data_IF_627035862475
#
_entry.id   IF_627035862475
#
_cell.length_a   1.000
_cell.length_b   1.000
_cell.length_c   1.000
_cell.angle_alpha   90.00
_cell.angle_beta   90.00
_cell.angle_gamma   90.00
#
_symmetry.space_group_name_H-M   'P 1'
#
loop_
_entity.id
_entity.type
_entity.pdbx_description
1 polymer ?
#
# COMPACT_ATOMS: atom_id res chain seq x y z
N UNK A 1 -14.61 7.10 7.81
CA UNK A 1 -14.72 5.55 8.11
C UNK A 1 -14.22 5.06 9.54
N UNK A 2 -13.38 5.37 10.39
CA UNK A 2 -12.53 4.96 11.33
C UNK A 2 -13.39 5.25 12.53
N UNK A 3 -13.39 4.47 13.54
CA UNK A 3 -13.76 4.77 14.58
C UNK A 3 -13.06 6.18 15.38
N UNK A 4 -13.86 6.65 16.05
CA UNK A 4 -13.06 7.74 16.83
C UNK A 4 -11.93 7.28 17.42
N UNK A 5 -10.62 8.38 17.65
CA UNK A 5 -9.26 7.80 18.27
C UNK A 5 -8.78 6.62 18.02
N UNK A 6 -9.38 5.98 16.86
CA UNK A 6 -8.73 5.08 16.16
C UNK A 6 -7.44 4.55 14.89
N UNK A 7 -7.30 6.00 14.89
CA UNK A 7 -6.20 6.50 14.07
C UNK A 7 -5.20 7.66 13.89
N UNK A 8 -4.65 7.54 14.32
CA UNK A 8 -3.09 7.99 14.28
C UNK A 8 -2.55 8.96 12.86
N UNK A 9 -2.28 9.26 12.55
CA UNK A 9 -1.18 9.83 11.45
C UNK A 9 0.00 10.69 11.83
N UNK A 10 1.02 10.29 11.64
CA UNK A 10 2.43 10.58 12.33
C UNK A 10 3.54 11.08 11.28
N UNK A 11 4.43 11.92 11.15
CA UNK A 11 5.08 12.78 10.84
C UNK A 11 6.28 11.21 10.58
N UNK A 12 6.75 10.78 9.42
CA UNK A 12 8.09 10.25 9.81
C UNK A 12 9.45 10.60 8.73
N UNK A 13 10.38 11.77 9.52
CA UNK A 13 11.42 12.40 9.46
C UNK A 13 12.62 11.44 8.21
N UNK A 14 12.52 10.36 7.49
CA UNK A 14 13.27 9.66 6.91
C UNK A 14 13.33 9.49 5.42
N UNK A 15 13.92 10.18 5.00
CA UNK A 15 14.29 10.12 3.52
C UNK A 15 14.85 8.91 2.83
N UNK A 16 13.41 7.99 2.08
CA UNK A 16 13.85 6.89 1.53
C UNK A 16 14.54 6.35 0.52
N UNK A 17 15.88 5.60 0.74
CA UNK A 17 16.72 4.84 0.20
C UNK A 17 16.51 4.24 -0.91
N UNK A 18 15.26 3.48 -1.15
CA UNK A 18 15.08 3.19 -2.23
C UNK A 18 15.94 1.37 -2.33
N UNK A 19 16.48 1.17 -1.23
CA UNK A 19 16.83 -0.13 -0.85
C UNK A 19 16.21 -1.49 -1.11
N UNK A 20 14.90 -1.29 -0.83
CA UNK A 20 13.83 -2.15 -1.48
C UNK A 20 14.22 -3.77 0.24
N UNK A 21 14.79 -4.80 0.18
CA UNK A 21 14.49 -5.27 1.43
C UNK A 21 14.85 -5.25 2.40
N UNK A 22 15.61 -4.59 2.51
CA UNK A 22 16.96 -4.17 2.96
C UNK A 22 16.11 -3.02 4.10
N UNK A 23 15.63 -2.12 3.08
CA UNK A 23 15.38 -0.95 3.47
C UNK A 23 13.59 -1.52 4.51
N UNK A 24 13.27 -2.61 4.10
CA UNK A 24 11.71 -2.85 5.11
C UNK A 24 12.08 -3.47 6.11
N UNK A 25 13.43 -3.89 6.01
CA UNK A 25 13.89 -4.90 7.94
C UNK A 25 13.81 -3.10 8.56
N UNK A 26 14.72 -1.97 8.27
CA UNK A 26 14.62 -0.87 8.72
C UNK A 26 13.70 -0.10 9.25
N UNK A 27 12.34 -0.11 7.94
CA UNK A 27 10.84 0.21 8.37
C UNK A 27 10.52 -0.63 9.44
N UNK A 28 11.10 -1.87 9.79
CA UNK A 28 9.89 -2.55 10.55
C UNK A 28 10.80 -2.29 12.52
N UNK A 29 11.82 -2.31 12.40
CA UNK A 29 13.13 -2.00 13.41
C UNK A 29 12.27 -0.05 13.52
N UNK A 30 11.97 0.71 12.71
CA UNK A 30 11.36 1.98 13.24
C UNK A 30 10.13 1.96 14.06
N UNK A 31 9.40 1.36 13.12
CA UNK A 31 8.36 1.01 13.56
C UNK A 31 7.50 0.27 14.87
N UNK A 32 8.83 -0.63 14.95
CA UNK A 32 8.79 -1.69 16.21
C UNK A 32 9.12 -0.33 17.47
N UNK A 33 10.11 0.96 16.85
CA UNK A 33 10.55 1.90 18.03
C UNK A 33 9.66 2.61 18.65
N UNK A 34 8.62 2.64 17.63
CA UNK A 34 8.01 3.55 18.05
C UNK A 34 6.39 2.99 18.92
N UNK A 35 6.58 1.62 19.02
CA UNK A 35 5.34 1.02 19.86
C UNK A 35 4.04 -0.03 18.90
N UNK A 36 4.72 0.22 17.49
CA UNK A 36 4.21 -0.60 16.42
C UNK A 36 3.87 -2.30 16.75
N UNK A 37 2.86 -2.96 16.74
CA UNK A 37 3.47 -4.29 16.95
C UNK A 37 2.98 -4.96 15.70
N UNK A 38 2.62 -4.29 14.61
CA UNK A 38 2.60 -4.76 13.28
C UNK A 38 2.98 -4.09 12.04
N UNK A 39 3.33 -4.42 11.41
CA UNK A 39 3.90 -3.34 9.57
C UNK A 39 3.08 -4.06 8.64
N UNK A 40 2.85 -3.82 7.75
CA UNK A 40 2.00 -3.94 6.16
C UNK A 40 3.36 -4.11 5.83
N UNK A 41 3.48 -4.87 5.03
CA UNK A 41 4.45 -4.61 3.55
C UNK A 41 3.98 -5.30 2.47
N UNK A 42 3.67 -4.56 1.61
CA UNK A 42 3.44 -4.46 0.48
C UNK A 42 4.01 -5.10 -0.53
N UNK A 43 3.45 -5.32 -1.74
CA UNK A 43 4.38 -5.06 -3.02
C UNK A 43 5.33 -4.24 -3.11
N UNK A 44 6.68 -4.85 -3.83
CA UNK A 44 7.55 -3.48 -4.28
C UNK A 44 7.99 -2.45 -2.86
N UNK A 45 7.49 -3.09 -2.03
CA UNK A 45 8.01 -2.45 -0.49
C UNK A 45 9.23 -1.44 -0.59
N UNK A 46 9.42 -0.06 -0.61
CA UNK A 46 10.92 0.36 -0.60
C UNK A 46 11.58 0.10 -1.80
N UNK A 47 11.29 -0.50 -2.78
CA UNK A 47 11.92 -0.47 -4.11
C UNK A 47 11.70 0.46 -5.34
N UNK A 48 12.51 0.12 -6.30
CA UNK A 48 12.87 1.39 -7.51
C UNK A 48 13.23 0.51 -8.64
N UNK A 49 12.12 0.55 -9.81
CA UNK A 49 12.49 0.05 -10.86
C UNK A 49 12.32 -1.45 -10.94
N UNK A 50 13.36 -2.29 -11.45
CA UNK A 50 12.74 -3.65 -11.68
C UNK A 50 14.36 -3.93 -10.75
N UNK A 51 15.03 -3.41 -9.51
CA UNK A 51 16.21 -4.26 -9.18
C UNK A 51 15.69 -5.55 -8.35
N UNK A 52 14.29 -5.44 -7.77
CA UNK A 52 13.94 -6.32 -6.69
C UNK A 52 12.64 -6.83 -7.45
N UNK A 53 12.57 -8.13 -6.63
CA UNK A 53 11.54 -9.09 -7.20
C UNK A 53 10.80 -8.38 -6.16
N UNK A 54 9.13 -8.57 -6.57
CA UNK A 54 7.87 -7.40 -6.36
C UNK A 54 7.39 -8.01 -4.93
N UNK A 55 8.11 -9.33 -4.37
CA UNK A 55 7.83 -9.75 -2.65
C UNK A 55 8.92 -10.00 -2.32
N UNK A 56 9.95 -9.42 -2.48
CA UNK A 56 11.67 -9.58 -1.70
C UNK A 56 11.67 -9.00 -0.72
N UNK A 57 10.98 -7.78 -0.54
CA UNK A 57 10.73 -7.40 0.51
C UNK A 57 9.85 -7.99 1.78
N UNK A 58 8.95 -8.92 1.55
CA UNK A 58 8.43 -9.88 2.66
C UNK A 58 9.38 -11.10 2.71
N UNK A 59 9.48 -11.26 1.87
CA UNK A 59 10.58 -12.94 2.03
C UNK A 59 11.78 -12.59 2.76
N UNK A 60 12.72 -11.34 2.84
CA UNK A 60 13.75 -11.34 3.53
C UNK A 60 13.39 -11.53 5.39
N UNK A 61 12.41 -11.20 5.52
CA UNK A 61 12.10 -11.10 7.14
C UNK A 61 12.13 -12.62 7.51
N UNK A 62 11.95 -14.13 6.44
CA UNK A 62 11.97 -14.99 6.69
C UNK A 62 13.05 -16.10 6.19
N UNK A 63 13.78 -14.86 5.32
CA UNK A 63 15.11 -15.72 4.99
C UNK A 63 16.25 -15.40 5.81
N UNK A 64 16.00 -14.13 6.05
CA UNK A 64 17.49 -13.35 6.36
C UNK A 64 17.49 -12.61 7.98
N UNK A 65 15.94 -12.45 8.79
CA UNK A 65 15.97 -11.89 9.77
C UNK A 65 16.02 -13.39 10.78
N UNK A 66 16.78 -13.80 12.20
CA UNK A 66 16.65 -14.31 13.25
C UNK A 66 15.19 -14.38 13.92
N UNK A 67 15.14 -15.34 13.72
CA UNK A 67 13.52 -15.60 15.23
C UNK A 67 13.43 -15.16 16.37
N UNK A 68 12.76 -14.05 16.80
CA UNK A 68 12.87 -13.30 17.88
C UNK A 68 14.07 -12.35 17.56
N UNK A 69 14.25 -11.56 16.36
CA UNK A 69 15.09 -10.88 16.30
C UNK A 69 14.48 -9.24 16.14
N UNK A 70 12.92 -9.67 15.88
CA UNK A 70 12.22 -8.22 15.96
C UNK A 70 11.05 -8.97 16.97
N UNK A 71 10.23 -7.89 17.50
CA UNK A 71 8.77 -8.25 18.30
C UNK A 71 7.75 -7.51 17.44
N UNK A 72 7.89 -7.21 16.23
CA UNK A 72 6.96 -6.57 15.17
C UNK A 72 7.00 -7.55 14.40
N UNK A 73 5.35 -8.06 14.41
CA UNK A 73 4.89 -8.64 13.25
C UNK A 73 4.46 -8.56 11.61
N UNK A 74 4.79 -9.08 11.31
CA UNK A 74 5.08 -8.60 9.29
C UNK A 74 3.85 -9.15 8.66
N UNK A 75 2.99 -8.32 7.99
CA UNK A 75 1.48 -8.49 7.52
C UNK A 75 2.14 -8.64 6.35
N UNK A 76 2.57 -9.60 5.38
CA UNK A 76 2.46 -9.74 4.14
C UNK A 76 1.12 -9.45 3.06
N UNK A 77 1.15 -7.84 2.49
CA UNK A 77 -0.08 -8.19 1.62
C UNK A 77 0.52 -7.81 0.08
N UNK A 78 -0.43 -8.79 -0.14
CA UNK A 78 -0.45 -9.20 -1.81
C UNK A 78 -1.10 -7.48 -2.31
N UNK A 79 -1.20 -7.82 -4.03
CA UNK A 79 -1.92 -6.87 -4.54
C UNK A 79 -3.64 -6.42 -4.08
N UNK A 80 -4.43 -5.76 -3.57
CA UNK A 80 -5.47 -6.12 -3.71
C UNK A 80 -6.30 -5.21 -4.75
N UNK A 81 -7.52 -5.78 -4.93
CA UNK A 81 -8.37 -4.97 -5.72
C UNK A 81 -9.65 -5.13 -5.69
N UNK A 82 -10.83 -4.60 -6.54
CA UNK A 82 -11.96 -4.73 -6.37
C UNK A 82 -12.29 -5.81 -7.39
N UNK A 83 -13.16 -7.08 -6.78
CA UNK A 83 -12.94 -8.08 -7.38
C UNK A 83 -14.92 -7.89 -7.80
N UNK A 84 -15.00 -7.86 -9.68
CA UNK A 84 -16.35 -7.47 -9.78
C UNK A 84 -17.19 -8.71 -9.81
N UNK A 85 -16.77 -9.83 -9.42
CA UNK A 85 -17.40 -11.25 -9.14
C UNK A 85 -18.03 -11.43 -8.22
N UNK A 86 -17.40 -10.57 -6.92
CA UNK A 86 -17.14 -10.82 -5.65
C UNK A 86 -18.25 -9.36 -5.01
N UNK A 87 -17.98 -8.10 -5.58
CA UNK A 87 -18.71 -6.92 -5.04
C UNK A 87 -18.13 -6.41 -3.88
N UNK A 88 -16.17 -6.65 -3.43
CA UNK A 88 -15.94 -6.23 -2.73
C UNK A 88 -14.45 -6.06 -2.84
N UNK A 89 -13.66 -5.28 -2.74
CA UNK A 89 -12.06 -5.76 -2.09
C UNK A 89 -11.52 -7.06 -1.52
N UNK A 90 -10.25 -7.58 -2.65
CA UNK A 90 -9.69 -8.70 -2.09
C UNK A 90 -7.94 -8.80 -2.92
N UNK A 91 -7.65 -9.33 -1.56
CA UNK A 91 -6.20 -9.58 -2.10
C UNK A 91 -6.08 -10.25 -3.45
N UNK A 92 -5.87 -10.26 -4.13
CA UNK A 92 -5.89 -10.65 -6.02
C UNK A 92 -5.47 -12.50 -5.89
N UNK A 93 -4.05 -12.86 -4.75
CA UNK A 93 -4.13 -14.22 -4.83
C UNK A 93 -4.54 -15.25 -3.66
N UNK A 94 -5.88 -14.35 -3.17
CA UNK A 94 -6.81 -15.52 -1.87
C UNK A 94 -8.12 -15.78 -3.63
N UNK A 95 -8.20 -15.36 -4.22
CA UNK A 95 -9.41 -15.47 -4.89
C UNK A 95 -9.25 -16.52 -6.15
N UNK A 96 -9.64 -17.46 -6.43
CA UNK A 96 -9.85 -18.86 -7.52
C UNK A 96 -10.92 -18.47 -8.55
N UNK A 97 -10.59 -18.34 -9.61
CA UNK A 97 -11.11 -18.52 -10.87
C UNK A 97 -11.38 -17.01 -11.11
N UNK A 98 -10.28 -16.32 -10.49
CA UNK A 98 -10.79 -15.05 -11.24
C UNK A 98 -9.43 -14.26 -12.40
N UNK A 99 -9.87 -13.81 -13.23
CA UNK A 99 -8.96 -13.44 -14.39
C UNK A 99 -8.55 -11.67 -14.48
N UNK A 100 -7.88 -11.27 -14.60
CA UNK A 100 -7.39 -9.89 -14.85
C UNK A 100 -8.56 -8.76 -15.30
N UNK A 101 -9.79 -9.36 -15.91
CA UNK A 101 -10.72 -8.66 -16.46
C UNK A 101 -11.62 -8.63 -15.50
N UNK A 102 -11.80 -9.64 -14.34
CA UNK A 102 -12.44 -9.40 -13.33
C UNK A 102 -11.96 -8.43 -12.47
N UNK A 103 -11.11 -8.15 -12.17
CA UNK A 103 -11.12 -6.83 -11.55
C UNK A 103 -10.71 -5.44 -11.72
N UNK A 104 -10.99 -4.63 -11.17
CA UNK A 104 -10.91 -2.99 -11.15
C UNK A 104 -9.54 -2.65 -11.16
N UNK A 105 -8.70 -2.42 -12.31
CA UNK A 105 -7.48 -1.89 -11.94
C UNK A 105 -6.72 -0.70 -12.56
N UNK A 106 -5.91 0.00 -10.98
CA UNK A 106 -6.24 1.25 -11.68
C UNK A 106 -4.38 1.56 -11.35
N UNK A 107 -3.18 1.99 -12.00
CA UNK A 107 -2.24 2.59 -11.61
C UNK A 107 -2.52 3.70 -11.16
N UNK A 108 -1.58 3.90 -10.21
CA UNK A 108 -1.49 5.58 -9.28
C UNK A 108 -1.24 6.31 -10.40
N UNK A 109 -0.07 6.59 -11.90
CA UNK A 109 -0.12 7.04 -11.92
C UNK A 109 -1.76 7.76 -13.17
N UNK A 110 -2.50 6.26 -12.92
CA UNK A 110 -3.69 6.91 -14.02
C UNK A 110 -4.44 7.83 -12.85
N UNK A 111 -4.87 6.79 -11.77
CA UNK A 111 -5.55 7.94 -10.97
C UNK A 111 -5.02 9.67 -10.96
N UNK A 112 -3.69 9.35 -10.91
CA UNK A 112 -3.12 11.24 -10.75
C UNK A 112 -3.22 11.59 -12.01
N UNK A 113 -3.67 11.26 -12.75
CA UNK A 113 -3.80 11.79 -14.54
C UNK A 113 -5.37 12.03 -14.04
N UNK A 114 -6.20 11.44 -13.90
CA UNK A 114 -7.67 11.68 -13.46
C UNK A 114 -8.28 12.47 -12.74
N UNK A 115 -7.33 12.48 -11.26
CA UNK A 115 -7.45 13.67 -9.97
C UNK A 115 -6.94 14.95 -10.73
N UNK A 116 -5.71 15.07 -11.62
CA UNK A 116 -5.67 15.95 -12.07
C UNK A 116 -6.73 16.92 -13.18
N UNK A 117 -7.06 16.12 -13.93
CA UNK A 117 -8.07 16.12 -15.01
C UNK A 117 -9.38 16.87 -14.53
N UNK A 118 -9.55 16.71 -12.96
CA UNK A 118 -11.14 16.68 -12.27
C UNK A 118 -12.09 15.64 -12.65
N UNK A 119 -11.26 14.23 -13.19
CA UNK A 119 -12.39 13.10 -13.45
C UNK A 119 -12.48 11.95 -11.95
N UNK A 120 -12.94 11.68 -11.01
CA UNK A 120 -13.15 11.30 -10.40
C UNK A 120 -12.74 9.74 -10.63
N UNK A 121 -12.12 9.02 -9.65
CA UNK A 121 -12.24 7.50 -10.09
C UNK A 121 -13.13 6.27 -9.97
N UNK A 122 -12.85 5.23 -10.09
CA UNK A 122 -14.68 4.43 -9.99
C UNK A 122 -15.11 3.89 -8.57
N UNK A 123 -15.98 4.02 -8.00
CA UNK A 123 -16.52 3.91 -6.94
C UNK A 123 -15.90 3.06 -6.01
N UNK A 124 -15.65 1.60 -6.86
CA UNK A 124 -14.99 0.11 -6.74
C UNK A 124 -13.33 0.38 -6.03
N UNK A 125 -12.94 1.79 -7.03
CA UNK A 125 -11.39 2.22 -6.81
C UNK A 125 -10.99 3.10 -5.30
N UNK A 126 -12.06 4.03 -5.10
CA UNK A 126 -12.04 5.07 -4.42
C UNK A 126 -13.44 5.61 -4.03
N UNK A 127 -13.91 5.59 -3.08
CA UNK A 127 -15.31 6.02 -1.98
C UNK A 127 -14.99 7.55 -3.00
N UNK A 128 -16.62 8.31 -3.14
CA UNK A 128 -16.80 9.03 -3.36
C UNK A 128 -16.14 10.63 -2.82
N UNK A 129 -16.09 10.41 -1.45
CA UNK A 129 -16.10 11.43 -0.19
C UNK A 129 -14.15 11.30 -0.01
N UNK A 130 -13.61 10.31 -0.52
CA UNK A 130 -12.14 10.60 -0.64
C UNK A 130 -11.84 10.95 -2.00
N UNK A 131 -12.05 10.52 -3.42
CA UNK A 131 -12.10 10.88 -4.12
C UNK A 131 -12.45 12.65 -4.44
N UNK A 132 -13.24 12.98 -3.58
CA UNK A 132 -13.51 14.33 -3.80
C UNK A 132 -12.60 15.45 -3.41
N UNK A 133 -12.18 14.92 -1.93
CA UNK A 133 -10.87 15.24 -1.02
C UNK A 133 -9.77 15.63 -2.30
N UNK A 134 -9.26 14.43 -2.77
CA UNK A 134 -8.24 14.03 -3.31
C UNK A 134 -8.01 15.27 -4.77
N UNK A 135 -9.51 15.06 -5.30
CA UNK A 135 -9.64 16.04 -6.23
C UNK A 135 -9.56 17.56 -6.08
N UNK A 136 -10.74 18.17 -5.48
CA UNK A 136 -10.09 19.63 -4.46
C UNK A 136 -8.55 19.77 -4.19
N UNK A 137 -7.56 19.19 -3.80
CA UNK A 137 -6.48 18.77 -3.75
C UNK A 137 -5.91 19.20 -4.82
N UNK A 138 -6.15 18.37 -5.53
CA UNK A 138 -5.28 18.59 -6.87
C UNK A 138 -5.47 19.98 -8.14
N UNK A 139 -6.82 20.53 -7.59
CA UNK A 139 -7.37 21.61 -7.97
C UNK A 139 -6.76 22.85 -7.43
N UNK A 140 -6.07 22.80 -6.20
CA UNK A 140 -5.82 23.87 -5.64
C UNK A 140 -4.12 23.90 -6.04
N UNK A 141 -3.33 23.12 -5.92
CA UNK A 141 -1.47 22.59 -6.62
C UNK A 141 -1.77 23.12 -8.09
N UNK A 142 -2.79 22.74 -8.78
CA UNK A 142 -2.79 23.09 -10.37
C UNK A 142 -2.67 24.41 -10.36
N UNK A 143 -2.91 25.51 -9.61
CA UNK A 143 -3.02 26.79 -10.01
C UNK A 143 -1.54 27.44 -9.44
#
# INVERSE_FOLDING_TARGET
YFPENSVMVTGYGFDMLYAGPREAILHAIFRQNMGATHLIVGRDHAGVGDYYGAFEAQEIFSQRVPEGALDIEIFSADHTAFSKKLGRVVMMNEVDGHTADDFVLLSGTKVREMLSNGIAPPEEFSRPEVAKVLMDYYQIEGT
#
